data_IF_224075254222
#
_entry.id   IF_224075254222
#
_cell.length_a   1.000
_cell.length_b   1.000
_cell.length_c   1.000
_cell.angle_alpha   90.00
_cell.angle_beta   90.00
_cell.angle_gamma   90.00
#
_symmetry.space_group_name_H-M   'P 1'
#
loop_
_entity.id
_entity.type
_entity.pdbx_description
1 polymer ?
#
# COMPACT_ATOMS: atom_id res chain seq x y z
N UNK A 1 12.30 -15.48 -11.38
CA UNK A 1 11.90 -16.13 -10.18
C UNK A 1 12.89 -15.88 -8.92
N UNK A 2 12.10 -15.45 -7.80
CA UNK A 2 13.07 -14.68 -6.71
C UNK A 2 13.65 -15.39 -5.70
N UNK A 3 14.68 -14.62 -5.42
CA UNK A 3 15.75 -15.29 -4.50
C UNK A 3 15.05 -15.69 -3.39
N UNK A 4 15.78 -16.84 -2.33
CA UNK A 4 14.92 -17.10 -1.45
C UNK A 4 14.46 -15.99 -0.63
N UNK A 5 15.68 -15.08 0.00
CA UNK A 5 15.61 -14.12 0.77
C UNK A 5 14.36 -12.89 0.06
N UNK A 6 14.24 -12.44 -0.76
CA UNK A 6 13.38 -11.58 -1.29
C UNK A 6 12.19 -12.22 -1.17
N UNK A 7 12.02 -13.43 -1.07
CA UNK A 7 10.11 -14.46 -1.50
C UNK A 7 10.12 -14.60 -0.06
N UNK A 8 11.36 -14.68 0.97
CA UNK A 8 10.58 -14.77 2.52
C UNK A 8 10.10 -13.31 2.77
N UNK A 9 11.11 -12.21 2.60
CA UNK A 9 10.36 -10.72 2.57
C UNK A 9 9.15 -10.74 1.93
N UNK A 10 9.21 -10.91 0.86
CA UNK A 10 7.36 -10.68 0.02
C UNK A 10 6.33 -11.59 0.86
N UNK A 11 6.80 -13.10 1.05
CA UNK A 11 5.81 -13.53 2.26
C UNK A 11 5.20 -12.86 3.71
N UNK A 12 6.77 -12.33 4.11
CA UNK A 12 6.57 -11.52 5.59
C UNK A 12 5.47 -10.12 5.53
N UNK A 13 5.76 -9.76 4.43
CA UNK A 13 4.74 -8.44 4.05
C UNK A 13 3.32 -9.52 3.72
N UNK A 14 3.23 -10.03 3.09
CA UNK A 14 1.94 -10.29 2.25
C UNK A 14 1.32 -10.74 3.74
N UNK A 15 1.92 -11.48 4.55
CA UNK A 15 1.42 -12.20 5.77
C UNK A 15 1.51 -10.68 7.37
N UNK A 16 1.70 -9.85 6.71
CA UNK A 16 1.46 -8.15 8.14
C UNK A 16 2.22 -9.08 9.14
N UNK A 17 3.71 -9.38 8.81
CA UNK A 17 4.30 -9.27 10.08
C UNK A 17 5.87 -8.45 9.72
N UNK A 18 6.77 -8.75 10.68
CA UNK A 18 8.13 -8.35 10.66
C UNK A 18 8.82 -9.35 10.93
N UNK A 19 10.20 -8.53 10.68
CA UNK A 19 11.31 -10.03 11.66
C UNK A 19 11.70 -10.61 12.56
N UNK A 20 10.69 -9.61 13.49
CA UNK A 20 11.56 -10.62 14.64
C UNK A 20 10.59 -11.70 15.04
N UNK A 21 9.10 -11.30 14.02
CA UNK A 21 7.78 -12.65 13.91
C UNK A 21 8.54 -13.92 13.30
N UNK A 22 8.94 -13.41 12.02
CA UNK A 22 9.83 -14.35 10.89
C UNK A 22 10.92 -14.80 11.57
N UNK A 23 11.49 -14.12 12.68
CA UNK A 23 12.78 -15.03 13.20
C UNK A 23 12.07 -16.04 14.27
N UNK A 24 10.70 -15.71 14.92
CA UNK A 24 10.10 -16.77 15.72
C UNK A 24 9.41 -17.97 14.96
N UNK A 25 9.50 -17.29 14.05
CA UNK A 25 8.76 -18.68 13.01
C UNK A 25 9.82 -19.96 12.32
N UNK A 26 11.24 -19.06 12.40
CA UNK A 26 12.82 -19.80 11.61
C UNK A 26 13.27 -21.00 12.86
N UNK A 27 13.01 -20.10 13.83
CA UNK A 27 13.58 -20.66 15.60
C UNK A 27 12.13 -22.40 15.29
N UNK A 28 11.50 -21.87 15.41
CA UNK A 28 9.84 -22.70 15.60
C UNK A 28 9.95 -24.03 14.91
N UNK A 29 11.20 -24.14 13.74
CA UNK A 29 11.22 -24.93 12.54
C UNK A 29 12.97 -25.48 11.98
N UNK A 30 13.51 -24.74 13.41
CA UNK A 30 14.92 -25.32 12.94
C UNK A 30 15.70 -24.75 11.98
N UNK A 31 14.92 -23.42 11.14
CA UNK A 31 15.77 -23.25 10.19
C UNK A 31 16.80 -21.66 10.61
N UNK A 32 17.39 -21.34 10.10
CA UNK A 32 18.51 -19.88 9.75
C UNK A 32 17.53 -18.74 9.68
N UNK A 33 17.08 -17.83 10.60
CA UNK A 33 16.79 -16.79 10.11
C UNK A 33 17.26 -15.34 9.53
N UNK A 34 16.85 -14.63 8.98
CA UNK A 34 17.98 -13.31 8.44
C UNK A 34 17.96 -12.97 9.59
N UNK A 35 19.14 -12.11 9.61
CA UNK A 35 19.88 -10.64 10.37
C UNK A 35 18.85 -9.43 9.98
N UNK A 36 18.61 -8.81 10.96
CA UNK A 36 18.11 -7.79 11.02
C UNK A 36 18.60 -6.60 9.79
N UNK A 37 19.54 -6.67 9.54
CA UNK A 37 20.22 -5.89 8.79
C UNK A 37 20.32 -6.10 6.75
N UNK A 38 20.31 -8.02 7.07
CA UNK A 38 20.00 -8.34 5.89
C UNK A 38 18.47 -8.22 5.35
N UNK A 39 17.71 -8.44 6.53
CA UNK A 39 16.06 -8.15 6.58
C UNK A 39 16.04 -7.12 5.73
N UNK A 40 16.17 -5.86 6.16
CA UNK A 40 16.12 -4.35 6.01
C UNK A 40 16.52 -4.05 4.38
N UNK A 41 17.77 -4.44 4.04
CA UNK A 41 18.37 -4.33 2.98
C UNK A 41 17.13 -4.69 1.38
N UNK A 42 17.07 -6.75 2.51
CA UNK A 42 16.35 -7.04 1.48
C UNK A 42 14.97 -6.42 1.21
N UNK A 43 14.25 -5.85 2.37
CA UNK A 43 12.64 -5.56 2.90
C UNK A 43 12.62 -3.68 1.71
N UNK A 44 13.83 -3.45 1.37
CA UNK A 44 13.95 -1.79 0.44
C UNK A 44 13.95 -2.23 -0.77
N UNK A 45 14.81 -3.08 -1.41
CA UNK A 45 14.36 -3.87 -2.72
C UNK A 45 12.95 -4.64 -2.98
N UNK A 46 12.41 -5.36 -1.94
CA UNK A 46 10.79 -5.58 -2.55
C UNK A 46 9.91 -4.15 -2.02
N UNK A 47 10.35 -3.04 -1.07
CA UNK A 47 9.22 -2.54 -1.21
C UNK A 47 9.57 -0.98 -2.20
N UNK A 48 10.32 -1.11 -2.74
CA UNK A 48 11.03 -0.42 -4.39
C UNK A 48 9.76 -1.02 -5.02
N UNK A 49 9.99 -2.56 -5.43
CA UNK A 49 9.65 -3.25 -6.43
C UNK A 49 8.16 -2.87 -6.16
N UNK A 50 7.29 -2.98 -5.16
CA UNK A 50 5.86 -2.86 -4.96
C UNK A 50 5.65 -1.50 -5.03
N UNK A 51 6.23 -0.45 -4.79
CA UNK A 51 6.18 0.62 -4.78
C UNK A 51 5.92 1.17 -6.54
N UNK A 52 7.18 0.80 -7.40
CA UNK A 52 7.05 1.13 -8.71
C UNK A 52 4.94 0.78 -9.21
N UNK A 53 5.20 -0.76 -8.88
CA UNK A 53 3.99 -1.40 -9.46
C UNK A 53 2.49 -0.41 -9.00
N UNK A 54 2.63 -0.13 -7.57
CA UNK A 54 1.39 0.59 -7.43
C UNK A 54 1.62 1.96 -7.77
N UNK A 55 2.61 2.36 -8.36
CA UNK A 55 2.30 3.60 -8.97
C UNK A 55 2.03 3.21 -10.63
N UNK A 56 2.37 2.15 -11.07
CA UNK A 56 1.46 2.37 -12.06
C UNK A 56 0.39 1.51 -12.35
N UNK A 57 -0.08 0.88 -11.23
CA UNK A 57 -1.54 0.57 -11.38
C UNK A 57 -2.45 2.03 -11.26
N UNK A 58 -1.73 2.65 -9.90
CA UNK A 58 -2.37 3.64 -9.65
C UNK A 58 -2.69 4.70 -10.81
N UNK A 59 -1.95 4.75 -11.79
CA UNK A 59 -1.63 5.63 -12.78
C UNK A 59 -3.01 5.31 -14.04
N UNK A 60 -2.86 3.58 -14.07
CA UNK A 60 -3.64 3.17 -14.67
C UNK A 60 -5.42 3.39 -14.85
N UNK A 61 -5.50 3.44 -13.19
CA UNK A 61 -7.09 3.40 -12.36
C UNK A 61 -7.24 4.64 -13.08
N UNK A 62 -6.24 6.27 -12.71
CA UNK A 62 -6.91 7.28 -12.81
C UNK A 62 -6.92 7.56 -14.79
N UNK A 63 -6.30 6.86 -15.30
CA UNK A 63 -6.36 6.76 -16.87
C UNK A 63 -8.25 6.29 -17.43
N UNK A 64 -8.30 5.12 -15.91
CA UNK A 64 -9.69 4.52 -16.62
C UNK A 64 -10.74 5.44 -16.35
N UNK A 65 -10.88 5.94 -15.11
CA UNK A 65 -11.96 6.75 -14.95
C UNK A 65 -11.96 8.22 -15.49
N UNK A 66 -10.51 8.47 -15.81
CA UNK A 66 -10.45 9.76 -17.02
C UNK A 66 -11.23 9.55 -17.90
N UNK A 67 -10.95 8.54 -19.04
CA UNK A 67 -11.38 7.44 -20.02
C UNK A 67 -13.52 7.93 -19.97
N UNK A 68 -13.92 7.27 -18.83
CA UNK A 68 -14.95 7.28 -18.48
C UNK A 68 -15.83 8.71 -18.17
N UNK A 69 -15.16 9.77 -17.71
CA UNK A 69 -15.58 10.94 -17.95
C UNK A 69 -15.38 11.82 -19.01
N UNK A 70 -15.06 11.23 -20.07
CA UNK A 70 -14.78 11.82 -21.75
C UNK A 70 -15.92 11.26 -22.00
N UNK A 71 -16.27 9.61 -22.13
CA UNK A 71 -17.20 9.14 -22.60
C UNK A 71 -18.50 9.28 -21.80
N UNK A 72 -19.09 9.57 -20.87
CA UNK A 72 -20.28 10.38 -20.40
C UNK A 72 -20.47 11.78 -20.75
N UNK A 73 -19.84 12.91 -21.24
CA UNK A 73 -19.51 13.95 -21.43
C UNK A 73 -19.26 14.72 -20.56
N UNK A 74 -18.26 14.05 -18.86
CA UNK A 74 -18.52 15.02 -17.50
C UNK A 74 -17.09 15.82 -18.08
N UNK A 75 -16.99 16.92 -18.54
CA UNK A 75 -16.06 17.67 -19.00
C UNK A 75 -16.24 19.26 -18.40
N UNK A 76 -15.37 19.90 -18.27
CA UNK A 76 -15.73 21.40 -17.98
C UNK A 76 -15.71 21.77 -19.72
N UNK A 77 -15.68 23.44 -19.21
CA UNK A 77 -15.69 24.19 -20.30
C UNK A 77 -14.46 24.33 -21.18
N UNK A 78 -13.08 23.50 -21.02
CA UNK A 78 -12.06 23.63 -21.55
C UNK A 78 -11.93 22.46 -21.93
N UNK A 79 -12.49 21.37 -21.46
CA UNK A 79 -12.79 19.92 -22.08
C UNK A 79 -11.79 19.05 -21.01
N UNK A 80 -11.86 19.70 -20.19
CA UNK A 80 -10.68 18.70 -18.66
C UNK A 80 -11.76 18.21 -18.23
N UNK A 81 -11.33 16.35 -18.18
CA UNK A 81 -12.62 15.53 -17.50
C UNK A 81 -12.95 15.68 -16.31
N UNK A 82 -13.65 15.41 -15.50
CA UNK A 82 -14.16 15.63 -14.18
C UNK A 82 -14.33 14.51 -13.66
N UNK A 83 -13.64 13.86 -13.12
CA UNK A 83 -13.41 12.34 -12.70
C UNK A 83 -13.93 12.45 -10.94
N UNK A 84 -15.04 11.97 -10.65
CA UNK A 84 -15.97 12.27 -9.34
C UNK A 84 -14.87 11.08 -8.67
N UNK A 85 -14.81 11.32 -7.59
CA UNK A 85 -14.28 10.59 -6.61
C UNK A 85 -14.69 10.03 -5.05
N UNK A 86 -14.41 9.22 -4.50
CA UNK A 86 -14.31 9.21 -3.23
C UNK A 86 -13.38 9.10 -2.24
N UNK A 87 -13.06 10.49 -1.67
CA UNK A 87 -12.17 10.46 -0.47
C UNK A 87 -12.48 9.92 0.90
N UNK A 88 -11.47 8.93 1.51
CA UNK A 88 -11.56 8.46 2.76
C UNK A 88 -10.24 8.55 3.33
N UNK A 89 -10.38 8.72 4.86
CA UNK A 89 -9.02 8.45 5.69
C UNK A 89 -9.55 8.33 6.89
N UNK A 90 -8.64 7.59 7.82
CA UNK A 90 -8.79 7.09 9.10
C UNK A 90 -7.67 6.98 9.90
N UNK A 91 -7.61 7.70 11.09
CA UNK A 91 -6.53 7.43 12.09
C UNK A 91 -6.41 6.11 12.37
N UNK A 92 -5.79 4.68 12.76
CA UNK A 92 -6.57 3.42 13.22
C UNK A 92 -6.17 4.02 15.04
N UNK A 93 -7.53 3.45 15.46
CA UNK A 93 -7.82 3.69 16.82
C UNK A 93 -6.81 2.30 17.40
N UNK A 94 -6.57 2.57 18.65
CA UNK A 94 -6.01 1.48 19.21
C UNK A 94 -6.52 1.32 20.54
N UNK A 95 -6.83 0.01 21.11
CA UNK A 95 -8.01 -0.10 22.31
C UNK A 95 -7.01 -0.60 23.20
N UNK A 96 -5.91 -0.09 23.89
CA UNK A 96 -5.34 -0.70 25.33
C UNK A 96 -5.96 -0.14 26.22
N UNK A 97 -7.30 -0.34 26.47
CA UNK A 97 -7.51 0.61 27.65
C UNK A 97 -8.39 1.69 28.07
N UNK A 98 -7.39 2.68 26.60
CA UNK A 98 -8.34 4.17 26.67
C UNK A 98 -7.71 3.78 24.84
N UNK A 99 -9.03 4.93 24.59
CA UNK A 99 -9.43 5.22 23.18
C UNK A 99 -8.19 5.95 22.04
N UNK A 100 -7.04 5.75 21.80
CA UNK A 100 -6.26 6.19 21.16
C UNK A 100 -5.62 6.02 19.92
N UNK A 101 -5.76 7.58 18.86
CA UNK A 101 -5.57 6.94 18.10
C UNK A 101 -4.25 6.88 17.62
N UNK A 102 -3.62 5.86 16.61
CA UNK A 102 -2.47 5.45 16.24
C UNK A 102 -2.05 7.07 15.73
N UNK A 103 -0.21 7.13 15.57
CA UNK A 103 0.27 8.26 15.47
C UNK A 103 0.25 7.84 13.65
N UNK A 104 0.11 7.24 13.34
CA UNK A 104 -0.05 6.70 11.86
C UNK A 104 -1.23 7.27 10.99
N UNK A 105 -1.60 7.78 10.33
CA UNK A 105 -3.25 8.11 9.55
C UNK A 105 -2.69 7.56 8.27
N UNK A 106 -3.96 6.75 7.22
CA UNK A 106 -3.97 6.59 6.05
C UNK A 106 -5.26 7.09 5.04
N UNK A 107 -4.97 6.97 4.10
CA UNK A 107 -5.78 8.18 3.03
C UNK A 107 -5.80 7.33 2.10
N UNK A 108 -7.14 7.17 1.14
CA UNK A 108 -7.31 6.99 0.09
C UNK A 108 -8.40 7.56 -0.69
N UNK A 109 -7.75 7.88 -2.72
CA UNK A 109 -8.89 8.39 -3.37
C UNK A 109 -9.33 7.20 -4.37
N UNK A 110 -10.66 7.09 -4.22
CA UNK A 110 -11.04 5.92 -5.26
C UNK A 110 -12.23 6.38 -6.21
N UNK A 111 -12.10 6.10 -7.33
CA UNK A 111 -12.49 6.20 -8.44
C UNK A 111 -14.07 6.36 -8.17
N UNK A 112 -14.87 7.04 -8.74
CA UNK A 112 -16.61 6.86 -8.37
C UNK A 112 -17.10 5.81 -9.45
N UNK A 113 -16.71 5.57 -10.78
CA UNK A 113 -17.24 5.12 -11.65
C UNK A 113 -16.74 3.35 -11.68
N UNK A 114 -14.87 3.63 -11.89
CA UNK A 114 -13.94 2.70 -11.83
C UNK A 114 -14.09 1.27 -10.54
N UNK A 115 -14.50 2.19 -9.59
CA UNK A 115 -14.08 1.75 -8.15
C UNK A 115 -12.64 1.37 -7.93
N UNK A 116 -11.73 1.76 -9.10
CA UNK A 116 -10.50 1.53 -8.55
C UNK A 116 -9.59 2.77 -7.12
N UNK A 117 -8.75 1.79 -6.92
CA UNK A 117 -7.81 3.33 -6.07
C UNK A 117 -6.97 3.49 -6.86
N UNK A 118 -6.91 5.37 -6.71
CA UNK A 118 -6.00 6.34 -7.62
C UNK A 118 -4.59 7.00 -6.83
N UNK A 119 -4.91 6.59 -5.17
CA UNK A 119 -4.30 7.15 -4.32
C UNK A 119 -4.13 6.61 -3.07
N UNK A 120 -3.27 6.12 -2.84
CA UNK A 120 -3.08 5.60 -1.12
C UNK A 120 -1.66 6.82 -0.42
N UNK A 121 -2.02 7.61 0.73
CA UNK A 121 -1.20 7.85 1.47
C UNK A 121 -1.12 7.52 2.92
N UNK A 122 0.03 7.59 3.86
CA UNK A 122 0.13 7.50 4.78
C UNK A 122 1.64 8.47 5.44
N UNK A 123 0.70 9.13 6.54
CA UNK A 123 1.01 9.82 7.17
C UNK A 123 1.67 9.66 8.67
N UNK A 124 2.59 9.98 8.75
CA UNK A 124 3.03 9.50 10.40
C UNK A 124 3.04 11.02 11.18
N UNK A 125 2.99 10.90 12.31
CA UNK A 125 3.04 12.24 13.07
C UNK A 125 4.25 12.78 13.62
N UNK A 126 5.35 11.75 13.31
CA UNK A 126 6.91 12.01 13.88
C UNK A 126 7.69 11.39 12.29
#
# INVERSE_FOLDING_TARGET
YLGINLAVINGTLAVGIGQSQLSEFCASVEIPSLSSTSYLNNLSTVSDAVNDALTEELKKAGEEERRIAIESGNVDEQGVPMCTVIADGQWSKRSYKTKFNAFSGAAAIIGLKSKKVQFVGVRNRY
#
